data_IF_005165741318
#
_entry.id   IF_005165741318
#
_cell.length_a   1.000
_cell.length_b   1.000
_cell.length_c   1.000
_cell.angle_alpha   90.00
_cell.angle_beta   90.00
_cell.angle_gamma   90.00
#
_symmetry.space_group_name_H-M   'P 1'
#
loop_
_entity.id
_entity.type
_entity.pdbx_description
1 polymer ?
#
# COMPACT_ATOMS: atom_id res chain seq x y z
N UNK A 1 14.73 21.78 -8.69
CA UNK A 1 13.84 21.52 -9.69
C UNK A 1 14.24 22.36 -10.84
N UNK A 2 14.46 23.89 -10.75
CA UNK A 2 14.84 24.77 -12.08
C UNK A 2 15.88 24.07 -13.17
N UNK A 3 17.12 23.36 -11.96
CA UNK A 3 18.20 23.52 -12.83
C UNK A 3 17.94 22.01 -13.46
N UNK A 4 17.65 21.24 -13.00
CA UNK A 4 17.11 20.08 -13.49
C UNK A 4 16.12 19.76 -14.56
N UNK A 5 15.60 21.05 -14.82
CA UNK A 5 14.47 21.18 -16.20
C UNK A 5 15.17 21.87 -17.17
N UNK A 6 15.83 22.80 -16.68
CA UNK A 6 16.94 23.13 -17.81
C UNK A 6 17.92 22.71 -18.81
N UNK A 7 18.33 23.23 -19.91
CA UNK A 7 19.13 22.47 -20.77
C UNK A 7 20.63 22.71 -20.58
N UNK A 8 21.02 22.99 -19.16
CA UNK A 8 21.99 23.31 -19.13
C UNK A 8 22.46 22.05 -17.95
N UNK A 9 21.59 21.14 -17.29
CA UNK A 9 21.97 20.55 -16.67
C UNK A 9 22.00 18.96 -17.68
N UNK A 10 23.33 18.45 -18.31
CA UNK A 10 23.40 17.11 -19.34
C UNK A 10 22.60 15.78 -18.36
N UNK A 11 22.78 15.88 -17.61
CA UNK A 11 22.80 14.27 -16.67
C UNK A 11 22.08 14.80 -15.56
N UNK A 12 20.32 15.21 -15.66
CA UNK A 12 19.13 14.99 -14.92
C UNK A 12 18.91 13.96 -14.03
N UNK A 13 18.87 13.69 -13.06
CA UNK A 13 18.43 12.90 -12.19
C UNK A 13 17.11 12.15 -12.06
N UNK A 14 15.94 13.45 -12.75
CA UNK A 14 15.12 12.56 -13.21
C UNK A 14 14.60 13.55 -14.58
N UNK A 15 15.30 12.68 -16.23
CA UNK A 15 14.95 13.19 -17.19
C UNK A 15 13.29 13.78 -17.50
N UNK A 16 13.03 15.13 -18.22
CA UNK A 16 12.28 15.30 -18.46
C UNK A 16 11.32 14.48 -19.44
N UNK A 17 12.26 13.80 -20.57
CA UNK A 17 11.90 12.78 -21.47
C UNK A 17 11.54 11.60 -21.09
N UNK A 18 11.15 11.02 -20.31
CA UNK A 18 10.62 10.00 -19.66
C UNK A 18 8.82 10.15 -19.34
N UNK A 19 8.80 11.28 -18.94
CA UNK A 19 7.49 11.79 -18.90
C UNK A 19 6.86 12.04 -19.95
N UNK A 20 7.36 12.41 -21.00
CA UNK A 20 6.68 12.23 -22.39
C UNK A 20 6.21 11.36 -23.34
N UNK A 21 6.51 9.69 -22.64
CA UNK A 21 6.50 8.55 -23.22
C UNK A 21 5.14 8.61 -21.87
N UNK A 22 3.49 8.37 -22.73
CA UNK A 22 2.38 8.15 -21.81
C UNK A 22 2.19 6.78 -21.48
N UNK A 23 2.80 5.63 -21.95
CA UNK A 23 3.23 4.05 -21.45
C UNK A 23 3.69 4.79 -20.19
N UNK A 24 5.59 5.03 -20.00
CA UNK A 24 6.02 5.44 -19.21
C UNK A 24 5.31 6.02 -18.02
N UNK A 25 4.55 6.98 -18.30
CA UNK A 25 3.67 7.95 -17.33
C UNK A 25 2.91 7.25 -16.50
N UNK A 26 1.80 6.23 -17.22
CA UNK A 26 0.94 5.41 -16.65
C UNK A 26 1.83 4.32 -15.79
N UNK A 27 2.50 3.63 -16.35
CA UNK A 27 3.94 2.91 -15.36
C UNK A 27 3.94 3.57 -14.22
N UNK A 28 4.90 4.83 -13.81
CA UNK A 28 5.52 5.29 -12.91
C UNK A 28 4.21 5.68 -11.85
N UNK A 29 2.49 6.17 -12.59
CA UNK A 29 1.68 6.40 -11.74
C UNK A 29 0.92 4.71 -11.13
N UNK A 30 1.26 3.93 -11.69
CA UNK A 30 1.34 2.60 -11.40
C UNK A 30 1.93 2.20 -10.08
N UNK A 31 3.02 2.23 -10.50
CA UNK A 31 4.41 1.94 -9.37
C UNK A 31 4.05 2.94 -7.88
N UNK A 32 4.17 3.81 -8.24
CA UNK A 32 3.33 4.91 -7.15
C UNK A 32 1.64 4.22 -6.20
N UNK A 33 0.82 4.11 -6.90
CA UNK A 33 -0.50 4.00 -6.32
C UNK A 33 -0.15 2.40 -5.68
N UNK A 34 0.07 1.31 -6.71
CA UNK A 34 0.41 0.01 -5.90
C UNK A 34 1.93 0.16 -4.49
N UNK A 35 2.48 1.11 -4.76
CA UNK A 35 3.51 1.39 -3.47
C UNK A 35 2.56 2.21 -2.30
N UNK A 36 1.70 3.05 -2.46
CA UNK A 36 0.80 3.33 -1.36
C UNK A 36 0.17 2.31 -0.74
N UNK A 37 -0.39 1.23 -1.75
CA UNK A 37 -1.33 0.22 -1.29
C UNK A 37 -0.66 -0.95 -0.60
N UNK A 38 0.84 -0.74 -0.65
CA UNK A 38 1.42 -2.28 -0.27
C UNK A 38 1.76 -1.73 0.74
N UNK A 39 2.24 -0.53 1.57
CA UNK A 39 2.36 0.12 2.71
C UNK A 39 1.46 0.37 3.65
N UNK A 40 0.16 0.52 2.57
CA UNK A 40 -1.16 0.38 3.51
C UNK A 40 -1.64 -0.80 4.19
N UNK A 41 -1.00 -1.44 3.60
CA UNK A 41 -1.95 -3.50 4.04
C UNK A 41 -0.67 -3.73 4.91
N UNK A 42 0.61 -3.55 4.54
CA UNK A 42 1.75 -3.68 5.22
C UNK A 42 1.77 -3.23 7.01
N UNK A 43 1.13 -1.58 7.19
CA UNK A 43 0.91 -1.44 8.62
C UNK A 43 -0.61 -1.72 9.21
N UNK A 44 -1.43 -1.78 8.27
CA UNK A 44 -2.86 -1.87 8.70
C UNK A 44 -3.06 -3.46 8.81
N UNK A 45 -2.06 -4.09 8.63
CA UNK A 45 -2.76 -5.75 8.86
C UNK A 45 -2.40 -6.10 10.55
N UNK A 46 -0.56 -5.73 10.79
CA UNK A 46 0.00 -5.42 12.18
C UNK A 46 -1.16 -4.87 13.27
N UNK A 47 -2.01 -3.81 13.07
CA UNK A 47 -2.86 -3.35 13.72
C UNK A 47 -4.02 -4.23 13.65
N UNK A 48 -4.90 -4.64 12.34
CA UNK A 48 -5.58 -5.56 12.81
C UNK A 48 -5.55 -6.92 13.85
N UNK A 49 -4.37 -7.80 13.88
CA UNK A 49 -3.94 -8.72 14.87
C UNK A 49 -3.55 -8.45 16.28
N UNK A 50 -3.05 -6.70 16.42
CA UNK A 50 -2.69 -6.53 17.59
C UNK A 50 -3.77 -6.02 18.38
N UNK A 51 -4.74 -5.21 17.31
CA UNK A 51 -6.12 -4.44 18.14
C UNK A 51 -7.05 -5.10 18.29
N UNK A 52 -7.23 -6.35 17.41
CA UNK A 52 -8.41 -7.21 17.30
C UNK A 52 -8.17 -7.99 17.81
N UNK A 53 -7.38 -8.74 17.24
CA UNK A 53 -7.62 -10.42 17.41
C UNK A 53 -6.80 -10.05 18.49
N UNK A 54 -6.04 -9.35 19.53
CA UNK A 54 -5.37 -9.77 20.72
C UNK A 54 -3.97 -10.48 20.61
N UNK A 55 -3.21 -10.31 19.28
CA UNK A 55 -2.24 -11.40 18.98
C UNK A 55 -1.07 -10.40 19.68
N UNK A 56 0.17 -11.01 20.16
CA UNK A 56 1.24 -10.01 20.16
C UNK A 56 2.25 -9.40 19.19
N UNK A 57 3.21 -8.35 19.24
CA UNK A 57 3.73 -7.92 18.36
C UNK A 57 4.70 -9.09 18.07
N UNK A 58 5.32 -9.87 18.36
CA UNK A 58 5.78 -11.16 17.73
C UNK A 58 4.68 -12.31 17.18
N UNK A 59 3.86 -12.25 17.78
CA UNK A 59 2.69 -13.64 16.79
C UNK A 59 2.28 -12.90 16.23
N UNK A 60 2.42 -11.25 15.64
CA UNK A 60 1.76 -10.56 14.32
C UNK A 60 2.45 -10.47 13.80
N UNK A 61 3.75 -10.46 13.64
CA UNK A 61 5.25 -10.83 13.04
C UNK A 61 5.31 -12.43 11.96
N UNK A 62 4.53 -12.97 13.09
CA UNK A 62 4.39 -14.31 12.53
C UNK A 62 3.32 -14.69 11.70
N UNK A 63 2.23 -14.53 11.94
CA UNK A 63 0.66 -13.95 11.29
C UNK A 63 1.24 -13.62 10.09
N UNK A 64 2.21 -12.64 10.07
CA UNK A 64 2.78 -11.72 8.10
C UNK A 64 3.37 -12.94 7.42
N UNK A 65 3.76 -13.85 8.07
CA UNK A 65 4.80 -15.16 7.15
C UNK A 65 4.40 -15.80 6.32
N UNK A 66 2.90 -15.48 5.80
CA UNK A 66 2.32 -16.39 4.97
C UNK A 66 2.28 -15.30 3.63
N UNK A 67 1.92 -13.88 3.95
CA UNK A 67 1.84 -12.96 2.99
C UNK A 67 3.45 -12.99 2.15
N UNK A 68 4.55 -13.01 2.71
CA UNK A 68 6.23 -12.89 2.62
C UNK A 68 6.54 -14.27 1.64
N UNK A 69 5.53 -15.63 2.52
CA UNK A 69 6.06 -16.74 2.07
C UNK A 69 5.64 -16.98 0.30
N UNK A 70 4.62 -16.42 0.02
CA UNK A 70 3.56 -16.51 -1.52
C UNK A 70 4.01 -15.34 -2.17
N UNK A 71 4.71 -14.30 -1.75
CA UNK A 71 5.02 -13.50 -2.29
C UNK A 71 6.07 -14.16 -3.21
N UNK A 72 6.97 -14.21 -2.84
CA UNK A 72 8.57 -14.86 -3.38
C UNK A 72 8.36 -15.55 -4.56
N UNK A 73 7.50 -17.02 -4.35
CA UNK A 73 7.54 -17.52 -5.17
C UNK A 73 6.29 -17.18 -6.54
N UNK A 74 5.23 -16.16 -5.93
CA UNK A 74 4.39 -15.84 -6.86
C UNK A 74 5.52 -15.00 -7.82
N UNK A 75 6.21 -13.77 -7.39
CA UNK A 75 7.21 -12.74 -8.24
C UNK A 75 7.80 -13.83 -9.20
N UNK A 76 8.57 -15.12 -8.76
CA UNK A 76 9.85 -15.79 -9.27
C UNK A 76 8.26 -16.67 -10.48
N UNK A 77 7.47 -16.65 -10.30
CA UNK A 77 6.25 -17.47 -11.85
C UNK A 77 6.06 -16.16 -12.50
N UNK A 78 5.41 -15.07 -12.09
CA UNK A 78 5.36 -13.88 -12.90
C UNK A 78 6.53 -13.77 -14.05
N UNK A 79 7.73 -13.51 -13.43
CA UNK A 79 9.09 -13.29 -14.26
C UNK A 79 8.58 -14.55 -14.94
N UNK A 80 9.24 -15.89 -14.86
CA UNK A 80 8.89 -16.84 -15.80
C UNK A 80 8.09 -16.46 -16.87
N UNK A 81 6.92 -16.54 -16.53
CA UNK A 81 5.67 -16.21 -17.73
C UNK A 81 5.95 -15.13 -18.52
N UNK A 82 6.27 -13.83 -18.05
CA UNK A 82 6.73 -12.70 -18.76
C UNK A 82 7.96 -13.06 -19.86
N UNK A 83 8.90 -13.86 -19.19
CA UNK A 83 10.03 -13.89 -20.22
C UNK A 83 9.67 -15.04 -21.11
N UNK A 84 8.17 -15.91 -21.24
CA UNK A 84 8.26 -16.86 -22.10
C UNK A 84 6.95 -16.39 -23.05
N UNK A 85 6.51 -15.23 -22.43
CA UNK A 85 5.29 -14.90 -23.84
C UNK A 85 5.47 -13.21 -23.44
N UNK A 86 6.33 -12.34 -23.63
CA UNK A 86 6.32 -11.29 -23.90
C UNK A 86 5.20 -10.08 -23.53
N UNK A 87 3.97 -10.60 -23.14
CA UNK A 87 3.05 -9.98 -22.70
C UNK A 87 2.93 -9.28 -21.74
N UNK A 88 3.40 -8.10 -21.26
CA UNK A 88 3.65 -7.86 -20.09
C UNK A 88 1.92 -7.12 -19.72
N UNK A 89 1.55 -6.53 -20.88
CA UNK A 89 -0.32 -5.63 -20.52
C UNK A 89 -1.07 -6.90 -19.80
N UNK A 90 -1.02 -7.93 -19.96
CA UNK A 90 -2.07 -9.11 -19.76
C UNK A 90 -1.37 -9.31 -18.66
N UNK A 91 -0.53 -9.41 -18.05
CA UNK A 91 0.32 -9.81 -16.61
C UNK A 91 -0.53 -8.62 -15.75
N UNK A 92 0.09 -7.52 -16.51
CA UNK A 92 -0.42 -5.87 -15.78
C UNK A 92 -1.88 -5.81 -15.31
N UNK A 93 -3.04 -6.21 -16.26
CA UNK A 93 -4.04 -6.53 -16.05
C UNK A 93 -4.57 -7.30 -14.66
N UNK A 94 -4.13 -8.75 -15.54
CA UNK A 94 -4.63 -9.79 -14.13
C UNK A 94 -4.15 -9.79 -12.68
N UNK A 95 -2.73 -8.78 -12.88
CA UNK A 95 -2.20 -8.61 -11.03
C UNK A 95 -3.76 -7.14 -10.71
N UNK A 96 -3.83 -6.44 -11.61
CA UNK A 96 -4.68 -5.06 -10.68
C UNK A 96 -5.78 -5.60 -10.69
N UNK A 97 -6.38 -6.33 -11.39
CA UNK A 97 -8.05 -6.88 -11.00
C UNK A 97 -8.02 -8.20 -10.26
N UNK A 98 -6.76 -9.03 -10.07
CA UNK A 98 -6.50 -9.62 -8.74
C UNK A 98 -6.64 -8.68 -7.15
N UNK A 99 -5.50 -7.66 -7.47
CA UNK A 99 -5.33 -6.99 -5.98
C UNK A 99 -6.62 -6.48 -6.33
N UNK A 100 -7.41 -5.80 -7.01
CA UNK A 100 -9.30 -5.19 -6.92
C UNK A 100 -9.60 -5.85 -5.88
N UNK A 101 -9.62 -7.35 -6.64
CA UNK A 101 -10.79 -8.55 -6.11
C UNK A 101 -9.93 -9.03 -4.81
N UNK A 102 -8.69 -8.57 -4.02
CA UNK A 102 -8.23 -9.15 -2.93
C UNK A 102 -8.53 -7.66 -2.10
N UNK A 103 -8.84 -6.69 -2.18
CA UNK A 103 -8.84 -5.57 -1.53
C UNK A 103 -10.26 -5.48 -1.27
N UNK A 104 -11.08 -5.70 -1.79
CA UNK A 104 -12.32 -6.41 -1.48
C UNK A 104 -12.84 -7.17 -0.70
N UNK A 105 -12.07 -8.39 -1.00
CA UNK A 105 -11.88 -9.91 -0.03
C UNK A 105 -11.30 -9.45 1.01
N UNK A 106 -10.70 -8.23 0.99
CA UNK A 106 -9.96 -7.77 2.52
C UNK A 106 -11.05 -6.63 3.46
N UNK A 107 -12.26 -6.50 2.91
CA UNK A 107 -13.08 -5.85 3.76
C UNK A 107 -14.41 -7.70 3.79
N UNK A 108 -13.84 -8.91 3.76
CA UNK A 108 -14.29 -9.59 4.00
C UNK A 108 -13.88 -11.12 4.19
N UNK A 109 -12.42 -10.82 4.57
CA UNK A 109 -11.40 -12.04 5.01
C UNK A 109 -10.61 -12.20 3.91
N UNK A 110 -9.25 -11.52 3.72
CA UNK A 110 -8.49 -11.33 3.33
C UNK A 110 -7.37 -12.36 2.42
N UNK A 111 -6.50 -11.50 1.36
CA UNK A 111 -5.46 -12.01 0.89
C UNK A 111 -5.96 -11.74 -0.92
N UNK A 112 -4.09 -11.26 -1.65
CA UNK A 112 -2.77 -11.36 -1.46
C UNK A 112 -2.21 -10.31 -2.06
N UNK A 113 -1.11 -10.31 -2.99
CA UNK A 113 -0.13 -9.81 -3.94
C UNK A 113 0.57 -8.73 -3.80
N UNK A 114 1.58 -8.35 -4.77
CA UNK A 114 2.64 -8.26 -4.76
C UNK A 114 3.96 -7.55 -5.53
N UNK A 115 4.51 -7.36 -4.81
CA UNK A 115 5.99 -6.60 -5.39
C UNK A 115 7.40 -7.15 -5.87
N UNK A 116 7.00 -6.66 -7.15
CA UNK A 116 8.85 -6.86 -7.93
C UNK A 116 8.47 -6.58 -9.53
N UNK A 117 8.82 -4.95 -10.04
CA UNK A 117 8.55 -4.55 -11.55
C UNK A 117 9.99 -4.44 -12.11
N UNK A 118 9.54 -4.86 -13.24
CA UNK A 118 10.93 -4.94 -14.78
C UNK A 118 11.31 -3.87 -15.26
N UNK A 119 12.84 -3.80 -15.33
CA UNK A 119 13.34 -2.71 -15.70
C UNK A 119 13.42 -2.71 -17.50
N UNK A 120 12.41 -2.08 -18.10
CA UNK A 120 12.44 -1.37 -19.27
C UNK A 120 13.75 -1.31 -20.01
N UNK A 121 14.36 -2.25 -21.18
CA UNK A 121 14.97 -1.95 -21.60
C UNK A 121 15.40 -0.43 -22.67
N UNK A 122 16.16 0.27 -21.50
CA UNK A 122 16.13 1.74 -21.92
C UNK A 122 17.70 1.95 -21.93
N UNK A 123 17.99 2.33 -23.57
CA UNK A 123 19.86 2.81 -23.49
C UNK A 123 20.37 2.93 -22.40
N UNK A 124 21.63 2.53 -21.92
CA UNK A 124 22.95 2.31 -20.37
C UNK A 124 22.54 3.60 -19.99
N UNK A 125 22.43 4.81 -20.58
CA UNK A 125 22.68 6.51 -20.25
C UNK A 125 21.38 6.44 -19.54
N UNK A 126 20.27 5.44 -20.06
CA UNK A 126 19.14 6.38 -18.91
C UNK A 126 18.08 5.27 -17.92
N UNK A 127 18.91 3.80 -17.99
CA UNK A 127 18.33 3.06 -17.35
C UNK A 127 19.05 3.73 -15.35
N UNK A 128 20.10 4.05 -15.22
CA UNK A 128 20.39 5.11 -13.65
C UNK A 128 19.35 5.83 -13.56
N UNK A 129 19.29 6.69 -14.02
CA UNK A 129 17.84 8.02 -14.04
C UNK A 129 16.62 7.35 -14.36
N UNK A 130 16.01 5.93 -14.73
CA UNK A 130 14.69 5.55 -14.58
C UNK A 130 14.99 4.76 -13.38
N UNK A 131 15.92 4.30 -12.72
CA UNK A 131 15.80 4.01 -11.58
C UNK A 131 15.74 4.71 -10.34
N UNK A 132 16.80 5.73 -11.01
CA UNK A 132 16.13 6.78 -9.57
C UNK A 132 14.90 7.24 -9.31
N UNK A 133 14.40 7.77 -10.42
CA UNK A 133 12.64 8.47 -11.00
C UNK A 133 11.98 7.24 -10.11
N UNK A 134 12.04 6.00 -10.38
CA UNK A 134 11.25 4.83 -9.84
C UNK A 134 11.44 4.70 -7.97
N UNK A 135 12.62 4.63 -7.57
CA UNK A 135 12.70 4.70 -6.36
C UNK A 135 12.56 6.28 -5.74
N UNK A 136 12.60 7.48 -6.61
CA UNK A 136 11.54 8.46 -6.14
C UNK A 136 10.35 8.26 -6.15
N UNK A 137 9.63 7.57 -7.06
CA UNK A 137 8.19 7.25 -6.90
C UNK A 137 7.68 6.34 -5.54
N UNK A 138 8.57 5.74 -5.11
CA UNK A 138 8.37 4.60 -4.42
C UNK A 138 8.23 5.24 -3.55
N UNK A 139 9.17 6.35 -2.82
CA UNK A 139 9.38 7.17 -1.93
C UNK A 139 7.93 7.79 -1.31
N UNK A 140 7.89 8.57 -2.40
CA UNK A 140 6.13 8.96 -2.33
C UNK A 140 5.58 8.23 -1.68
N UNK A 141 5.38 6.90 -2.22
CA UNK A 141 4.52 5.75 -2.08
C UNK A 141 4.41 5.59 -0.48
N UNK A 142 5.14 5.09 0.05
CA UNK A 142 5.51 4.89 1.06
C UNK A 142 5.08 5.89 2.47
N UNK A 143 5.48 6.94 1.85
CA UNK A 143 5.43 8.41 3.37
C UNK A 143 3.34 8.52 2.90
N UNK A 144 3.07 8.38 1.95
CA UNK A 144 1.51 8.64 1.95
C UNK A 144 0.63 6.83 2.24
N UNK A 145 1.35 6.10 1.70
CA UNK A 145 0.75 4.91 1.96
C UNK A 145 0.52 4.38 3.60
N UNK A 146 1.38 5.04 4.61
CA UNK A 146 1.16 5.12 6.15
C UNK A 146 0.05 5.97 6.54
N UNK A 147 0.90 7.19 5.97
CA UNK A 147 0.23 8.51 6.11
C UNK A 147 -1.82 8.90 6.09
N UNK A 148 -2.03 8.15 5.00
CA UNK A 148 -3.13 8.35 4.27
C UNK A 148 -3.97 7.54 5.05
N UNK A 149 -3.82 6.31 5.35
CA UNK A 149 -4.81 5.14 6.36
C UNK A 149 -4.14 5.40 8.09
N UNK A 150 -3.57 6.18 8.25
CA UNK A 150 -3.50 6.92 9.48
C UNK A 150 -4.54 7.96 10.23
N UNK A 151 -4.31 8.64 8.91
CA UNK A 151 -5.50 9.57 8.95
C UNK A 151 -6.64 9.55 8.90
N UNK A 152 -7.23 8.45 8.25
CA UNK A 152 -8.78 7.89 7.73
C UNK A 152 -9.07 7.27 8.87
N UNK A 153 -7.94 6.01 9.30
CA UNK A 153 -8.34 5.13 10.72
C UNK A 153 -8.67 6.36 12.50
N UNK A 154 -7.49 7.28 12.42
CA UNK A 154 -7.54 8.56 13.46
C UNK A 154 -9.06 9.26 13.41
N UNK A 155 -9.44 10.28 11.83
CA UNK A 155 -10.76 10.30 11.68
C UNK A 155 -11.68 9.69 12.21
N UNK A 156 -12.08 8.20 11.57
CA UNK A 156 -13.11 7.69 11.94
C UNK A 156 -13.07 7.04 13.40
N UNK A 157 -11.98 6.92 14.10
CA UNK A 157 -11.77 6.50 15.78
C UNK A 157 -12.38 7.81 16.85
N UNK A 158 -12.31 8.94 16.32
CA UNK A 158 -12.47 10.32 16.86
C UNK A 158 -14.12 10.10 16.89
N UNK A 159 -14.31 10.06 15.38
CA UNK A 159 -15.85 9.99 15.24
C UNK A 159 -16.72 8.78 16.13
N UNK A 160 -16.25 7.71 16.51
CA UNK A 160 -16.56 6.96 17.54
C UNK A 160 -16.49 7.03 18.66
N UNK A 161 -15.06 7.26 19.42
CA UNK A 161 -14.86 7.54 20.58
C UNK A 161 -15.79 8.03 21.35
N UNK A 162 -17.28 8.47 21.74
CA UNK A 162 -17.94 8.42 22.12
C UNK A 162 -18.76 7.14 22.48
N UNK A 163 -18.48 5.91 22.43
CA UNK A 163 -18.73 4.87 23.00
C UNK A 163 -17.62 4.12 23.64
N UNK A 164 -16.74 4.93 24.14
CA UNK A 164 -15.73 4.25 25.45
C UNK A 164 -16.33 4.78 26.80
N UNK A 165 -16.76 4.21 27.31
CA UNK A 165 -17.10 4.37 28.56
C UNK A 165 -15.78 5.31 29.33
N UNK A 166 -14.64 4.87 30.02
CA UNK A 166 -13.65 5.56 30.48
C UNK A 166 -13.30 6.74 29.97
N UNK A 167 -13.41 8.28 30.37
CA UNK A 167 -13.14 9.11 29.67
C UNK A 167 -11.01 9.48 29.90
N UNK A 168 -10.27 8.88 30.94
CA UNK A 168 -9.00 8.88 30.45
C UNK A 168 -8.64 7.99 29.37
N UNK A 169 -9.14 6.94 28.80
CA UNK A 169 -8.36 6.18 27.71
C UNK A 169 -9.07 6.43 26.65
N UNK A 170 -10.05 6.96 26.57
CA UNK A 170 -11.12 7.74 25.13
C UNK A 170 -10.19 9.09 25.23
N UNK A 171 -9.37 9.86 26.07
CA UNK A 171 -8.93 10.88 26.17
C UNK A 171 -7.13 10.62 25.33
N UNK A 172 -6.32 9.29 25.65
CA UNK A 172 -5.51 9.17 25.36
C UNK A 172 -5.80 8.15 23.93
N UNK A 173 -6.46 7.92 23.46
CA UNK A 173 -7.30 7.37 22.47
C UNK A 173 -7.80 8.43 20.80
N UNK A 174 -8.24 10.03 21.32
CA UNK A 174 -8.79 10.61 20.53
C UNK A 174 -7.70 11.69 19.94
N UNK A 175 -8.06 12.09 19.13
CA UNK A 175 -7.22 13.69 18.56
C UNK A 175 -6.43 12.84 17.85
N UNK A 176 -6.41 11.76 17.27
CA UNK A 176 -5.61 10.53 16.49
C UNK A 176 -4.44 10.18 16.91
N UNK A 177 -4.06 10.03 18.45
CA UNK A 177 -3.94 9.08 18.77
C UNK A 177 -3.38 7.51 19.02
N UNK A 178 -5.21 7.27 18.22
CA UNK A 178 -5.68 5.86 18.54
C UNK A 178 -4.51 5.24 17.66
N UNK A 179 -3.88 5.32 16.04
CA UNK A 179 -3.49 3.86 15.30
C UNK A 179 -1.73 4.16 16.65
N UNK A 180 -1.03 5.01 17.10
CA UNK A 180 -0.01 4.69 17.69
C UNK A 180 -0.27 3.99 18.98
N UNK A 181 -1.44 4.26 19.79
CA UNK A 181 -2.09 2.93 20.27
C UNK A 181 -2.10 1.72 20.37
N UNK A 182 -2.68 1.30 18.75
CA UNK A 182 -3.15 -0.10 18.61
C UNK A 182 -2.39 -1.24 18.96
N UNK A 183 -1.76 -1.10 19.96
CA UNK A 183 -1.23 -2.46 20.39
C UNK A 183 -1.55 -2.76 21.46
N UNK A 184 -1.13 -4.66 21.16
CA UNK A 184 -1.82 -5.35 22.50
C UNK A 184 -1.62 -4.94 23.97
N UNK A 185 -0.47 -5.26 23.60
CA UNK A 185 -0.13 -3.94 25.10
C UNK A 185 -0.72 -3.24 26.13
N UNK A 186 -1.45 -1.86 24.91
CA UNK A 186 -2.06 -1.16 25.61
C UNK A 186 -3.88 -1.59 26.08
N UNK A 187 -4.16 -2.32 24.86
CA UNK A 187 -5.51 -2.66 25.04
C UNK A 187 -5.46 -3.78 25.84
N UNK A 188 -4.63 -4.93 26.49
CA UNK A 188 -4.54 -5.73 27.23
C UNK A 188 -4.33 -5.29 29.21
N UNK A 189 -3.90 -3.75 28.87
CA UNK A 189 -3.77 -2.90 30.13
C UNK A 189 -5.34 -2.47 30.84
N UNK A 190 -5.95 -2.37 29.53
CA UNK A 190 -7.65 -1.64 30.03
C UNK A 190 -8.48 -2.87 30.61
N UNK A 191 -9.33 -2.74 31.42
CA UNK A 191 -10.56 -3.69 31.85
C UNK A 191 -11.36 -4.38 31.03
N UNK A 192 -12.29 -4.93 31.43
CA UNK A 192 -12.72 -6.30 30.04
C UNK A 192 -13.94 -5.08 29.27
N UNK A 193 -14.10 -4.41 30.16
CA UNK A 193 -15.71 -3.43 29.63
C UNK A 193 -14.91 -2.83 28.83
N UNK A 194 -14.03 -1.89 28.85
CA UNK A 194 -13.38 -0.55 28.14
C UNK A 194 -12.88 -1.23 26.97
N UNK A 195 -12.29 -2.60 27.12
CA UNK A 195 -11.28 -2.98 26.36
C UNK A 195 -12.25 -3.79 25.34
N UNK A 196 -13.66 -4.08 25.42
CA UNK A 196 -14.49 -4.35 24.52
C UNK A 196 -15.18 -3.34 23.67
N UNK A 197 -15.32 -2.43 24.29
CA UNK A 197 -15.47 -0.80 23.77
C UNK A 197 -14.66 -0.65 22.26
N UNK A 198 -12.80 -0.09 23.11
CA UNK A 198 -12.27 -0.14 22.06
C UNK A 198 -12.37 -1.05 21.00
N UNK A 199 -12.05 -2.26 21.13
CA UNK A 199 -11.80 -3.16 20.20
C UNK A 199 -13.17 -3.07 19.19
N UNK A 200 -14.15 -2.54 19.81
CA UNK A 200 -15.43 -2.20 19.19
C UNK A 200 -15.28 -0.69 17.90
N UNK A 201 -14.97 0.23 18.37
CA UNK A 201 -14.45 1.21 17.88
C UNK A 201 -13.50 0.77 17.23
N UNK A 202 -12.11 0.35 17.52
CA UNK A 202 -11.27 -0.02 16.58
C UNK A 202 -11.19 -0.80 15.08
N UNK A 203 -12.58 -1.99 15.53
CA UNK A 203 -12.66 -2.53 14.22
C UNK A 203 -13.79 -1.57 13.24
N UNK A 204 -15.01 -1.03 13.46
CA UNK A 204 -15.89 -0.17 13.51
C UNK A 204 -14.73 1.03 12.41
N UNK A 205 -13.48 1.42 12.84
CA UNK A 205 -12.84 2.12 12.13
C UNK A 205 -12.24 1.62 10.93
N UNK A 206 -11.74 0.45 11.57
CA UNK A 206 -10.83 -0.35 10.27
C UNK A 206 -11.27 -0.83 8.57
N UNK A 207 -12.87 -0.45 8.90
CA UNK A 207 -14.07 -0.86 7.98
C UNK A 207 -13.42 0.01 6.61
N UNK A 208 -13.43 1.40 7.07
CA UNK A 208 -13.75 2.58 5.38
C UNK A 208 -11.79 2.39 5.49
N UNK A 209 -10.94 2.26 6.35
CA UNK A 209 -9.49 2.08 6.11
C UNK A 209 -9.14 1.02 5.22
N UNK A 210 -10.28 -0.40 4.59
CA UNK A 210 -10.07 -0.99 4.02
C UNK A 210 -11.33 -1.14 2.59
N UNK A 211 -11.92 -0.36 2.87
CA UNK A 211 -12.83 0.21 1.38
C UNK A 211 -12.32 1.38 0.61
N UNK A 212 -11.60 1.80 1.18
CA UNK A 212 -10.95 3.21 0.02
C UNK A 212 -9.66 2.64 -0.32
N UNK A 213 -9.13 1.82 -0.43
CA UNK A 213 -8.56 1.39 -1.25
C UNK A 213 -8.80 0.85 -2.45
N UNK A 214 -10.20 0.12 -2.47
CA UNK A 214 -10.89 -0.45 -3.56
C UNK A 214 -10.84 0.02 -4.47
N UNK A 215 -11.31 1.75 -4.14
CA UNK A 215 -11.57 1.86 -5.45
C UNK A 215 -10.05 3.13 -6.30
N UNK A 216 -9.42 3.02 -4.96
CA UNK A 216 -7.78 3.45 -5.88
C UNK A 216 -7.44 2.56 -6.52
N UNK A 217 -7.48 0.69 -6.13
CA UNK A 217 -7.10 -0.50 -7.31
C UNK A 217 -8.15 -0.24 -8.25
N UNK A 218 -9.36 0.15 -8.60
CA UNK A 218 -10.27 0.36 -9.90
C UNK A 218 -9.80 1.55 -10.65
N UNK A 219 -9.06 2.39 -9.98
CA UNK A 219 -8.08 3.82 -10.82
C UNK A 219 -7.03 2.74 -11.11
N UNK A 220 -6.92 2.50 -10.76
CA UNK A 220 -5.15 1.99 -11.43
C UNK A 220 -5.10 0.76 -12.29
N UNK A 221 -6.38 -0.23 -12.67
CA UNK A 221 -6.86 -1.11 -12.88
C UNK A 221 -7.35 -0.36 -14.41
N UNK A 222 -8.28 1.01 -14.29
CA UNK A 222 -8.15 1.74 -15.48
C UNK A 222 -7.06 2.19 -16.37
N UNK A 223 -6.47 2.89 -15.66
CA UNK A 223 -4.90 3.57 -16.19
C UNK A 223 -4.63 1.77 -16.79
N UNK A 224 -3.91 0.79 -16.55
CA UNK A 224 -3.69 -0.13 -17.24
C UNK A 224 -4.15 -0.41 -19.23
N UNK A 225 -5.27 0.35 -19.55
CA UNK A 225 -5.97 0.47 -20.59
C UNK A 225 -5.16 1.97 -21.20
N UNK A 226 -4.79 2.54 -21.17
CA UNK A 226 -3.96 3.68 -21.88
C UNK A 226 -2.43 3.10 -21.50
N UNK A 227 -1.91 2.03 -21.27
CA UNK A 227 -0.35 1.34 -22.16
C UNK A 227 -0.56 1.16 -23.32
N UNK A 228 0.47 1.42 -23.75
CA UNK A 228 0.67 1.17 -25.32
C UNK A 228 1.24 -0.28 -25.25
N UNK A 229 1.21 -1.47 -25.74
CA UNK A 229 1.67 -2.71 -25.72
C UNK A 229 2.73 -2.37 -26.61
N UNK A 230 4.09 -2.46 -26.04
CA UNK A 230 5.11 -2.70 -26.18
C UNK A 230 5.70 -3.89 -26.38
N UNK A 231 5.91 -4.42 -27.51
CA UNK A 231 6.64 -5.92 -27.77
C UNK A 231 7.74 -5.90 -26.97
N UNK A 232 8.02 -7.01 -26.01
CA UNK A 232 9.54 -7.05 -25.46
C UNK A 232 10.49 -8.02 -26.41
#
# INVERSE_FOLDING_TARGET
MAFEQSKFCREPVVPPRLFKNRTSLVVFINTSLFTVLLYWVLFFIPVYFQAILGSSPARAGVQMLPITLVAIPGAVIAVIVLSKFGKYKALHLAGFVILTLGMGLFAHLYRFSSDAEWIVPLAESDQAAATASWEFMRSFGNIWGVAIPASIFNNQFNKYAYRISDASVRKVLSNGHAYQHASNTFIDGLSDLVKNEVIGVSSDSLKLVWEIPIASCGLACILVFLEKEVPL
#
